data_IF_043059328129
#
_entry.id   IF_043059328129
#
_cell.length_a   1.000
_cell.length_b   1.000
_cell.length_c   1.000
_cell.angle_alpha   90.00
_cell.angle_beta   90.00
_cell.angle_gamma   90.00
#
_symmetry.space_group_name_H-M   'P 1'
#
loop_
_entity.id
_entity.type
_entity.pdbx_description
1 polymer ?
#
# COMPACT_ATOMS: atom_id res chain seq x y z
N UNK A 1 -13.42 -20.67 21.97
CA UNK A 1 -12.67 -19.47 21.32
C UNK A 1 -12.82 -18.56 21.23
N UNK A 2 -11.94 -17.63 21.48
CA UNK A 2 -12.68 -15.70 22.00
C UNK A 2 -12.46 -15.61 20.82
N UNK A 3 -13.32 -14.95 20.00
CA UNK A 3 -13.66 -14.17 18.80
C UNK A 3 -12.72 -12.82 18.58
N UNK A 4 -13.05 -12.25 19.72
CA UNK A 4 -12.24 -10.92 19.84
C UNK A 4 -12.61 -10.55 21.55
N UNK A 5 -11.72 -9.42 21.66
CA UNK A 5 -11.71 -8.73 22.96
C UNK A 5 -11.92 -7.24 23.01
N UNK A 6 -12.87 -6.50 23.71
CA UNK A 6 -12.57 -5.03 23.66
C UNK A 6 -11.97 -4.60 25.00
N UNK A 7 -11.11 -3.63 24.50
CA UNK A 7 -10.34 -2.70 25.55
C UNK A 7 -10.65 -1.32 25.59
N UNK A 8 -11.76 -0.66 27.06
CA UNK A 8 -11.24 0.82 26.80
C UNK A 8 -10.08 1.09 27.93
N UNK A 9 -9.82 2.23 26.74
CA UNK A 9 -8.77 3.09 27.55
C UNK A 9 -8.89 3.92 28.56
N UNK A 10 -10.31 5.01 28.71
CA UNK A 10 -10.25 6.31 28.94
C UNK A 10 -11.58 5.81 29.65
N UNK A 11 -11.84 4.59 30.48
CA UNK A 11 -13.02 4.89 31.63
C UNK A 11 -12.43 4.17 32.40
N UNK A 12 -12.70 4.21 33.83
CA UNK A 12 -12.76 3.88 35.00
C UNK A 12 -13.55 2.89 35.78
N UNK A 13 -12.77 1.85 36.21
CA UNK A 13 -14.29 0.61 36.45
C UNK A 13 -15.30 1.20 37.26
N UNK A 14 -14.73 2.75 38.18
CA UNK A 14 -16.02 3.22 39.04
C UNK A 14 -16.80 4.22 38.52
N UNK A 15 -16.88 4.81 37.44
CA UNK A 15 -17.50 5.46 36.50
C UNK A 15 -18.80 4.91 36.17
N UNK A 16 -20.13 5.75 36.42
CA UNK A 16 -20.97 4.91 36.42
C UNK A 16 -22.09 5.84 34.56
N UNK A 17 -21.01 6.60 34.06
CA UNK A 17 -21.10 6.98 32.77
C UNK A 17 -20.25 6.92 32.22
N UNK A 18 -20.31 6.63 30.34
CA UNK A 18 -19.23 6.95 29.23
C UNK A 18 -19.22 8.00 29.39
N UNK A 19 -17.54 8.33 29.00
CA UNK A 19 -17.07 9.84 29.37
C UNK A 19 -17.81 10.34 27.58
N UNK A 20 -18.05 11.76 27.10
CA UNK A 20 -18.57 12.14 26.25
C UNK A 20 -17.60 11.51 25.06
N UNK A 21 -16.34 11.14 25.46
CA UNK A 21 -14.98 11.06 24.22
C UNK A 21 -14.62 9.08 24.64
N UNK A 22 -15.23 8.06 23.87
CA UNK A 22 -14.48 7.01 24.68
C UNK A 22 -13.57 6.43 23.64
N UNK A 23 -12.25 6.15 24.11
CA UNK A 23 -11.79 5.32 23.32
C UNK A 23 -11.46 4.43 23.47
N UNK A 24 -11.88 3.05 22.27
CA UNK A 24 -11.97 1.49 22.49
C UNK A 24 -10.90 0.78 22.09
N UNK A 25 -10.41 -0.15 21.65
CA UNK A 25 -9.57 -0.97 20.74
C UNK A 25 -10.08 -2.51 21.08
N UNK A 26 -10.28 -2.58 20.07
CA UNK A 26 -10.72 -4.30 19.61
C UNK A 26 -9.07 -5.17 19.24
N UNK A 27 -9.17 -6.23 19.88
CA UNK A 27 -8.42 -7.02 19.35
C UNK A 27 -8.39 -8.06 18.78
N UNK A 28 -8.47 -8.86 17.74
CA UNK A 28 -8.86 -10.22 17.42
C UNK A 28 -7.43 -10.80 17.46
N UNK A 29 -7.24 -12.14 16.98
CA UNK A 29 -6.43 -13.16 16.91
C UNK A 29 -6.19 -12.61 15.71
N UNK A 30 -4.68 -12.40 15.29
CA UNK A 30 -3.61 -11.87 14.39
C UNK A 30 -3.49 -12.63 12.73
N UNK A 31 -4.29 -13.88 12.94
CA UNK A 31 -4.36 -14.77 11.86
C UNK A 31 -5.94 -14.41 11.14
N UNK A 32 -6.84 -13.75 12.10
CA UNK A 32 -8.24 -13.79 11.65
C UNK A 32 -8.52 -11.57 10.89
N UNK A 33 -7.45 -11.11 11.13
CA UNK A 33 -7.46 -10.11 10.55
C UNK A 33 -6.02 -9.50 9.99
N UNK A 34 -6.27 -8.64 8.60
CA UNK A 34 -5.17 -8.14 8.02
C UNK A 34 -4.03 -7.62 9.24
N UNK A 35 -2.59 -7.95 8.56
CA UNK A 35 -1.68 -7.52 9.68
C UNK A 35 -1.74 -5.66 9.67
N UNK A 36 -1.73 -5.44 11.04
CA UNK A 36 -1.47 -3.92 11.03
C UNK A 36 0.43 -3.14 10.85
N UNK A 37 1.23 -3.42 10.65
CA UNK A 37 2.42 -3.86 10.44
C UNK A 37 2.07 -2.57 9.20
N UNK A 38 1.65 -1.97 8.08
CA UNK A 38 1.75 -1.22 7.21
C UNK A 38 0.28 -0.42 6.84
N UNK A 39 0.28 0.43 6.62
CA UNK A 39 -1.63 0.73 6.52
C UNK A 39 -1.43 0.74 4.64
N UNK A 40 -0.19 0.56 3.76
CA UNK A 40 -0.33 -0.03 3.00
C UNK A 40 0.94 -0.10 1.84
N UNK A 41 0.66 -0.79 0.85
CA UNK A 41 1.98 -1.28 0.10
C UNK A 41 3.08 -0.61 -0.20
N UNK A 42 4.12 -0.88 -0.24
CA UNK A 42 5.78 -0.62 -0.72
C UNK A 42 5.28 0.53 -2.11
N UNK A 43 5.13 -0.06 -2.89
CA UNK A 43 4.90 0.32 -4.27
C UNK A 43 3.36 0.46 -4.63
N UNK A 44 3.28 1.44 -5.35
CA UNK A 44 1.68 1.13 -6.09
C UNK A 44 2.17 0.57 -7.58
N UNK A 45 0.94 -0.59 -7.37
CA UNK A 45 0.58 -1.26 -8.81
C UNK A 45 -0.95 -1.09 -8.89
N UNK A 46 -1.03 -0.35 -10.22
CA UNK A 46 -2.38 -0.39 -10.36
C UNK A 46 -3.13 -1.84 -10.55
N UNK A 47 -4.12 -2.21 -9.63
CA UNK A 47 -5.02 -3.52 -9.18
C UNK A 47 -5.99 -3.32 -8.32
N UNK A 48 -7.31 -3.88 -8.86
CA UNK A 48 -8.42 -4.48 -7.90
C UNK A 48 -7.58 -4.94 -6.38
N UNK A 49 -8.09 -4.50 -5.47
CA UNK A 49 -7.44 -5.41 -4.02
C UNK A 49 -7.78 -6.98 -4.26
N UNK A 50 -7.41 -7.91 -4.20
CA UNK A 50 -7.01 -9.17 -4.38
C UNK A 50 -7.09 -9.81 -3.06
N UNK A 51 -6.65 -9.34 -2.05
CA UNK A 51 -7.15 -9.67 -0.84
C UNK A 51 -8.77 -9.51 -0.76
N UNK A 52 -9.76 -10.66 -0.43
CA UNK A 52 -10.79 -10.25 0.07
C UNK A 52 -11.22 -9.44 1.31
N UNK A 53 -12.75 -9.52 1.78
CA UNK A 53 -13.12 -8.50 2.71
C UNK A 53 -12.83 -8.93 4.33
N UNK A 54 -11.38 -9.30 4.56
CA UNK A 54 -10.88 -9.99 5.90
C UNK A 54 -11.37 -9.45 7.24
N UNK A 55 -11.24 -8.33 7.11
CA UNK A 55 -12.22 -7.49 8.21
C UNK A 55 -13.62 -7.67 8.43
N UNK A 56 -14.20 -7.92 6.95
CA UNK A 56 -15.36 -8.35 7.35
C UNK A 56 -15.74 -9.89 7.70
N UNK A 57 -15.07 -10.63 6.57
CA UNK A 57 -15.44 -11.69 6.57
C UNK A 57 -15.19 -12.54 7.95
N UNK A 58 -14.00 -11.90 8.66
CA UNK A 58 -14.09 -12.46 9.87
C UNK A 58 -14.66 -11.48 11.14
N UNK A 59 -15.35 -10.82 10.78
CA UNK A 59 -16.69 -10.37 11.63
C UNK A 59 -15.92 -9.10 12.57
N UNK A 60 -14.44 -9.38 11.98
CA UNK A 60 -14.27 -7.40 13.02
C UNK A 60 -14.91 -6.07 12.83
N UNK A 61 -15.36 -6.20 11.36
CA UNK A 61 -16.12 -4.92 11.31
C UNK A 61 -17.94 -4.76 11.81
N UNK A 62 -18.16 -6.22 12.13
CA UNK A 62 -19.38 -5.96 12.70
C UNK A 62 -18.66 -6.25 14.14
N UNK A 63 -18.27 -6.55 15.57
CA UNK A 63 -18.07 -6.39 16.50
C UNK A 63 -17.69 -4.67 16.72
N UNK A 64 -17.03 -3.83 15.47
CA UNK A 64 -17.60 -1.89 15.35
C UNK A 64 -18.28 -1.77 15.12
N UNK A 65 -19.38 -2.11 14.49
CA UNK A 65 -20.67 -1.46 14.10
C UNK A 65 -21.06 -1.89 15.30
N UNK A 66 -21.41 -2.90 16.16
CA UNK A 66 -21.98 -3.42 17.56
C UNK A 66 -21.80 -2.43 18.27
N UNK A 67 -20.65 -2.09 18.54
CA UNK A 67 -19.82 -1.45 19.42
C UNK A 67 -20.11 0.14 19.19
N UNK A 68 -19.72 0.48 18.52
CA UNK A 68 -20.12 2.00 18.21
C UNK A 68 -21.58 2.43 18.51
N UNK A 69 -22.41 1.53 17.32
CA UNK A 69 -24.26 1.92 17.74
C UNK A 69 -24.36 1.68 19.53
N UNK A 70 -23.43 0.54 20.21
CA UNK A 70 -24.06 0.57 21.86
C UNK A 70 -23.35 1.63 22.32
N UNK A 71 -22.29 2.53 21.88
CA UNK A 71 -21.95 3.38 22.52
C UNK A 71 -22.89 4.80 22.45
N UNK A 72 -23.21 4.95 21.04
CA UNK A 72 -24.10 6.02 20.47
C UNK A 72 -25.50 5.85 21.28
N UNK A 73 -25.93 4.84 21.37
CA UNK A 73 -27.40 4.23 22.34
C UNK A 73 -27.50 4.89 24.02
N UNK A 74 -26.15 4.36 24.41
CA UNK A 74 -25.86 5.08 25.59
C UNK A 74 -25.81 6.71 26.13
N UNK A 75 -24.56 7.01 24.95
CA UNK A 75 -24.75 8.42 25.43
C UNK A 75 -26.10 9.43 25.16
N UNK A 76 -26.40 8.81 24.39
CA UNK A 76 -27.47 9.76 23.56
C UNK A 76 -29.19 9.21 24.41
N UNK A 77 -29.40 7.94 25.26
CA UNK A 77 -30.21 7.61 26.26
C UNK A 77 -31.31 6.91 25.30
N UNK A 78 -31.18 6.53 23.83
CA UNK A 78 -32.67 6.17 23.39
C UNK A 78 -32.24 4.87 22.24
N UNK A 79 -32.59 4.05 22.01
CA UNK A 79 -32.17 2.83 21.16
C UNK A 79 -32.25 3.61 19.82
N UNK A 80 -30.49 3.18 18.97
CA UNK A 80 -30.63 3.99 17.57
C UNK A 80 -31.05 2.88 16.96
N UNK A 81 -32.02 2.82 16.01
CA UNK A 81 -32.45 1.69 14.88
C UNK A 81 -31.87 1.79 13.80
N UNK A 82 -31.97 3.44 13.45
CA UNK A 82 -31.55 3.66 12.25
C UNK A 82 -29.89 4.67 12.20
N UNK A 83 -28.94 4.83 11.23
CA UNK A 83 -29.22 3.79 9.64
C UNK A 83 -28.67 2.64 10.15
N UNK A 84 -28.94 1.91 8.73
CA UNK A 84 -28.40 0.85 8.73
C UNK A 84 -27.16 0.85 7.92
N UNK A 85 -26.23 -0.25 7.80
CA UNK A 85 -24.55 0.43 7.43
C UNK A 85 -24.70 -0.93 6.05
N UNK A 86 -23.96 -0.29 5.37
CA UNK A 86 -23.70 -1.24 4.09
C UNK A 86 -22.47 -0.97 3.72
N UNK A 87 -21.87 -1.55 3.57
CA UNK A 87 -20.36 -2.16 3.10
C UNK A 87 -20.56 -1.83 1.53
N UNK A 88 -19.78 -1.38 0.70
CA UNK A 88 -19.43 -1.39 -1.00
C UNK A 88 -18.19 -1.33 -1.63
N UNK A 89 -17.61 -2.01 -2.22
CA UNK A 89 -16.55 -1.71 -2.78
C UNK A 89 -16.52 -1.01 -3.82
N UNK A 90 -15.55 0.33 -4.18
CA UNK A 90 -15.53 1.03 -5.07
C UNK A 90 -15.34 0.10 -6.42
N UNK A 91 -16.06 0.18 -7.61
CA UNK A 91 -15.84 -0.96 -8.62
C UNK A 91 -14.32 -0.50 -9.66
N UNK A 92 -13.53 -1.12 -9.63
CA UNK A 92 -12.01 -1.17 -10.28
C UNK A 92 -12.53 -0.84 -11.91
N UNK A 93 -12.24 0.06 -12.88
CA UNK A 93 -12.42 -0.17 -14.29
C UNK A 93 -11.78 -1.64 -14.72
N UNK A 94 -12.02 -2.15 -15.60
CA UNK A 94 -11.58 -3.21 -16.91
C UNK A 94 -9.90 -2.94 -16.37
N UNK A 95 -9.47 -4.37 -16.11
CA UNK A 95 -7.55 -4.33 -15.52
C UNK A 95 -6.82 -5.28 -16.27
N UNK A 96 -6.22 -5.71 -17.12
CA UNK A 96 -5.46 -6.57 -17.48
C UNK A 96 -4.17 -6.92 -16.57
N UNK A 97 -4.19 -7.99 -15.71
CA UNK A 97 -3.29 -8.47 -15.13
C UNK A 97 -1.92 -8.69 -15.85
N UNK A 98 -0.79 -7.80 -16.04
CA UNK A 98 0.31 -8.31 -17.07
C UNK A 98 1.50 -8.29 -16.11
N UNK A 99 1.84 -9.46 -14.89
CA UNK A 99 2.95 -9.43 -14.62
C UNK A 99 4.08 -9.10 -15.30
N UNK A 100 4.31 -10.12 -16.78
CA UNK A 100 5.37 -10.00 -17.54
C UNK A 100 5.55 -7.95 -17.68
N UNK A 101 4.97 -7.32 -18.53
CA UNK A 101 4.50 -6.14 -18.51
C UNK A 101 5.54 -5.54 -17.77
N UNK A 102 5.09 -5.79 -16.34
CA UNK A 102 5.59 -4.99 -15.29
C UNK A 102 7.29 -5.23 -15.27
N UNK A 103 7.69 -6.35 -15.09
CA UNK A 103 8.71 -6.80 -14.73
C UNK A 103 9.79 -6.18 -15.82
N UNK A 104 9.37 -6.47 -17.36
CA UNK A 104 10.08 -5.58 -18.37
C UNK A 104 10.53 -4.50 -18.63
N UNK A 105 9.25 -3.77 -18.20
CA UNK A 105 9.05 -2.06 -17.65
C UNK A 105 10.65 -1.96 -17.26
N UNK A 106 11.17 -2.25 -16.12
CA UNK A 106 11.69 -2.11 -15.40
C UNK A 106 13.45 -2.82 -15.53
N UNK A 107 13.34 -4.01 -15.94
CA UNK A 107 14.18 -4.51 -16.91
C UNK A 107 15.34 -4.49 -17.98
N UNK A 108 14.43 -3.75 -19.01
CA UNK A 108 14.58 -3.85 -20.15
C UNK A 108 15.75 -2.31 -20.22
N UNK A 109 15.35 -1.37 -19.55
CA UNK A 109 16.30 -0.21 -19.98
C UNK A 109 17.86 -1.15 -19.27
N UNK A 110 17.69 -1.28 -17.99
CA UNK A 110 18.84 -2.28 -17.90
C UNK A 110 19.53 -3.30 -18.73
N UNK A 111 18.80 -3.97 -19.14
CA UNK A 111 19.44 -5.23 -20.20
C UNK A 111 19.94 -3.98 -21.78
N UNK A 112 19.19 -2.87 -22.00
CA UNK A 112 19.78 -2.50 -23.12
C UNK A 112 20.98 -1.03 -22.83
N UNK A 113 20.78 -0.38 -21.55
CA UNK A 113 22.11 0.16 -21.16
C UNK A 113 23.73 -0.87 -21.19
N UNK A 114 23.12 -2.04 -20.47
CA UNK A 114 24.41 -3.10 -20.49
C UNK A 114 24.96 -3.58 -21.88
N UNK A 115 23.96 -4.05 -22.95
CA UNK A 115 24.16 -4.17 -24.75
C UNK A 115 25.07 -3.08 -25.23
N UNK A 116 25.38 -2.09 -24.85
CA UNK A 116 26.30 -0.86 -25.05
C UNK A 116 26.89 -0.61 -24.59
N UNK A 117 27.37 -0.82 -23.33
CA UNK A 117 28.56 -0.91 -22.82
C UNK A 117 29.81 -0.87 -23.44
N UNK A 118 29.87 -1.86 -24.33
CA UNK A 118 31.46 -2.18 -25.09
C UNK A 118 30.96 -1.12 -26.26
N UNK A 119 30.14 -1.07 -26.69
CA UNK A 119 30.34 -0.05 -28.17
C UNK A 119 30.10 1.18 -27.74
N UNK A 120 30.11 1.88 -26.61
CA UNK A 120 30.59 2.72 -26.04
C UNK A 120 31.90 2.95 -25.67
N UNK A 121 32.43 1.66 -24.96
CA UNK A 121 34.25 1.76 -24.45
C UNK A 121 34.72 1.64 -25.49
N UNK A 122 34.35 1.27 -26.39
CA UNK A 122 35.40 1.36 -28.34
C UNK A 122 35.27 2.85 -28.49
N UNK A 123 34.28 3.38 -28.44
CA UNK A 123 33.92 4.50 -28.95
C UNK A 123 34.83 5.82 -28.18
N UNK A 124 35.24 5.24 -27.23
CA UNK A 124 35.74 6.26 -25.93
C UNK A 124 36.82 6.09 -26.01
N UNK A 125 37.57 4.88 -26.19
CA UNK A 125 38.90 4.84 -26.46
C UNK A 125 39.82 5.49 -28.12
N UNK A 126 38.81 4.82 -29.42
CA UNK A 126 38.91 5.38 -30.39
C UNK A 126 39.43 6.86 -30.75
N UNK A 127 38.39 7.49 -29.80
CA UNK A 127 38.36 9.11 -29.87
C UNK A 127 39.59 9.59 -28.66
N UNK A 128 39.90 9.18 -27.62
CA UNK A 128 40.98 9.35 -26.71
C UNK A 128 42.26 9.21 -27.77
N UNK A 129 42.54 8.23 -28.56
CA UNK A 129 43.39 7.59 -29.14
C UNK A 129 43.60 8.59 -30.35
N UNK A 130 42.87 8.93 -31.06
CA UNK A 130 42.73 10.12 -32.13
C UNK A 130 43.63 11.56 -31.59
N UNK A 131 42.56 12.08 -30.30
CA UNK A 131 43.06 13.24 -29.35
C UNK A 131 44.64 13.13 -28.71
N UNK A 132 45.15 11.81 -28.78
CA UNK A 132 46.46 11.54 -28.04
C UNK A 132 47.24 11.92 -29.22
N UNK A 133 47.36 11.09 -30.09
CA UNK A 133 48.04 11.59 -31.67
C UNK A 133 47.81 12.76 -32.24
N UNK A 134 46.94 13.68 -31.44
CA UNK A 134 46.34 14.84 -31.98
C UNK A 134 46.27 14.72 -33.67
N UNK A 135 45.27 13.60 -34.49
CA UNK A 135 45.35 13.46 -35.89
C UNK A 135 44.04 14.39 -35.72
N UNK A 136 43.26 14.75 -35.02
CA UNK A 136 42.43 16.01 -35.41
C UNK A 136 43.19 17.02 -35.78
N UNK A 137 43.99 18.00 -34.60
CA UNK A 137 44.66 18.43 -35.34
C UNK A 137 45.25 18.86 -36.52
N UNK A 138 46.05 17.96 -37.18
CA UNK A 138 46.78 17.57 -37.99
C UNK A 138 45.72 17.73 -39.26
N UNK A 139 44.69 17.02 -39.10
CA UNK A 139 43.48 16.89 -40.15
C UNK A 139 42.97 18.78 -40.33
N UNK A 140 42.97 19.14 -38.94
CA UNK A 140 42.29 20.54 -39.35
C UNK A 140 43.19 21.73 -39.89
N UNK A 141 44.44 21.24 -40.06
CA UNK A 141 45.91 22.14 -40.50
C UNK A 141 45.87 21.80 -42.09
N UNK A 142 45.55 20.70 -42.33
CA UNK A 142 45.59 20.11 -43.76
C UNK A 142 44.38 20.41 -44.12
N UNK A 143 43.23 21.36 -44.19
CA UNK A 143 42.04 21.92 -44.44
C UNK A 143 40.47 21.21 -44.28
#
# INVERSE_FOLDING_TARGET
TVLASVVFTNVNINDTKLPPNTIYKIRQNASLTPSTKRVRDRFWVPSPAQNGFVYYDFGFSWVQEVIDRSIIDTQVGRSVVEPGLFFQEMAYPCYTYDNFLQMIQHALPLCLTISWVYAFAMLTQSIVYEKEVRLKEVMKIMG
#
